data_IF_645244583867
#
_entry.id   IF_645244583867
#
_cell.length_a   1.000
_cell.length_b   1.000
_cell.length_c   1.000
_cell.angle_alpha   90.00
_cell.angle_beta   90.00
_cell.angle_gamma   90.00
#
_symmetry.space_group_name_H-M   'P 1'
#
loop_
_entity.id
_entity.type
_entity.pdbx_description
1 polymer ?
#
# COMPACT_ATOMS: atom_id res chain seq x y z
N UNK A 1 2.81 21.30 -48.30
CA UNK A 1 3.54 22.58 -47.13
C UNK A 1 4.61 22.03 -46.84
N UNK A 2 5.70 21.65 -46.94
CA UNK A 2 6.86 21.10 -46.61
C UNK A 2 7.77 20.89 -45.03
N UNK A 3 7.30 19.95 -43.83
CA UNK A 3 7.71 20.44 -42.95
C UNK A 3 9.07 20.56 -42.88
N UNK A 4 9.44 19.71 -43.69
CA UNK A 4 11.16 19.69 -44.00
C UNK A 4 11.78 21.27 -44.01
N UNK A 5 11.17 22.06 -44.82
CA UNK A 5 11.45 23.47 -45.47
C UNK A 5 11.25 24.34 -43.84
N UNK A 6 10.08 24.06 -43.18
CA UNK A 6 9.80 25.42 -41.84
C UNK A 6 10.49 24.95 -40.62
N UNK A 7 11.53 23.36 -40.85
CA UNK A 7 12.32 23.14 -39.81
C UNK A 7 13.97 23.57 -40.17
N UNK A 8 14.77 23.78 -41.36
CA UNK A 8 15.62 24.58 -41.97
C UNK A 8 15.41 25.66 -41.36
N UNK A 9 14.70 26.07 -41.62
CA UNK A 9 14.12 28.06 -41.51
C UNK A 9 14.05 28.74 -39.96
N UNK A 10 13.85 27.45 -39.32
CA UNK A 10 14.15 28.20 -38.00
C UNK A 10 15.71 28.51 -37.25
N UNK A 11 14.92 29.35 -36.60
CA UNK A 11 16.34 30.13 -36.08
C UNK A 11 16.57 28.48 -34.81
N UNK A 12 17.94 28.78 -34.50
CA UNK A 12 18.92 27.24 -33.36
C UNK A 12 18.19 27.29 -31.77
N UNK A 13 17.44 28.36 -31.57
CA UNK A 13 17.27 28.66 -30.23
C UNK A 13 15.13 28.43 -30.39
N UNK A 14 14.77 28.20 -31.10
CA UNK A 14 12.98 27.57 -31.23
C UNK A 14 13.31 26.25 -31.62
N UNK A 15 14.08 25.60 -32.33
CA UNK A 15 14.73 24.32 -32.29
C UNK A 15 15.12 23.67 -30.87
N UNK A 16 15.75 24.29 -30.25
CA UNK A 16 15.81 24.19 -28.87
C UNK A 16 14.96 24.01 -27.96
N UNK A 17 13.74 24.91 -28.14
CA UNK A 17 12.72 24.97 -27.41
C UNK A 17 12.16 24.20 -27.76
N UNK A 18 11.71 23.77 -29.13
CA UNK A 18 10.71 22.74 -29.32
C UNK A 18 11.11 21.75 -29.04
N UNK A 19 12.27 21.10 -29.14
CA UNK A 19 12.97 19.86 -28.31
C UNK A 19 12.49 19.72 -27.02
N UNK A 20 12.86 20.79 -26.50
CA UNK A 20 12.95 20.44 -24.45
C UNK A 20 11.45 20.85 -24.69
N UNK A 21 10.43 21.29 -25.04
CA UNK A 21 9.12 21.34 -24.85
C UNK A 21 8.86 19.27 -25.06
N UNK A 22 9.41 18.90 -26.37
CA UNK A 22 8.84 17.31 -27.12
C UNK A 22 9.84 16.55 -25.75
N UNK A 23 10.83 16.55 -25.37
CA UNK A 23 11.67 15.77 -24.05
C UNK A 23 10.71 15.60 -22.74
N UNK A 24 9.97 17.24 -22.09
CA UNK A 24 9.08 17.04 -21.25
C UNK A 24 7.93 16.60 -21.41
N UNK A 25 6.93 16.42 -22.65
CA UNK A 25 5.80 16.09 -23.08
C UNK A 25 6.00 14.45 -22.60
N UNK A 26 7.30 13.88 -23.35
CA UNK A 26 7.60 12.52 -23.55
C UNK A 26 7.67 11.76 -21.91
N UNK A 27 8.89 12.56 -21.36
CA UNK A 27 9.13 12.48 -19.89
C UNK A 27 7.67 12.06 -18.92
N UNK A 28 6.66 12.78 -18.94
CA UNK A 28 5.36 13.43 -18.02
C UNK A 28 4.54 12.36 -19.28
N UNK A 29 4.75 11.43 -19.85
CA UNK A 29 4.07 10.93 -20.24
C UNK A 29 4.39 9.26 -19.96
N UNK A 30 5.38 9.44 -19.98
CA UNK A 30 6.43 8.29 -19.20
C UNK A 30 6.31 8.04 -17.55
N UNK A 31 6.16 9.03 -17.12
CA UNK A 31 5.88 9.14 -15.75
C UNK A 31 4.19 8.92 -15.37
N UNK A 32 3.28 9.22 -16.53
CA UNK A 32 1.98 8.62 -16.11
C UNK A 32 1.85 7.09 -16.09
N UNK A 33 1.78 7.00 -17.85
CA UNK A 33 1.91 5.45 -18.05
C UNK A 33 2.46 4.54 -16.95
N UNK A 34 3.72 4.83 -16.16
CA UNK A 34 4.25 4.19 -15.47
C UNK A 34 3.73 3.86 -14.14
N UNK A 35 2.39 5.15 -13.56
CA UNK A 35 1.87 5.42 -12.66
C UNK A 35 0.63 4.20 -12.38
N UNK A 36 0.31 3.54 -13.36
CA UNK A 36 -0.93 2.80 -13.35
C UNK A 36 -0.13 1.40 -12.89
N UNK A 37 -1.34 0.92 -11.58
CA UNK A 37 -0.18 -0.30 -10.84
C UNK A 37 -2.21 -1.12 -11.06
N UNK A 38 -2.01 -2.89 -11.62
CA UNK A 38 -3.08 -3.35 -11.81
C UNK A 38 -2.72 -4.32 -10.83
N UNK A 39 -3.70 -4.74 -9.86
CA UNK A 39 -3.47 -5.66 -8.74
C UNK A 39 -4.65 -7.10 -8.90
N UNK A 40 -4.13 -7.94 -9.47
CA UNK A 40 -5.35 -8.83 -9.71
C UNK A 40 -6.02 -9.51 -8.84
N UNK A 41 -7.06 -10.50 -9.20
CA UNK A 41 -8.10 -10.92 -8.10
C UNK A 41 -8.28 -11.38 -6.89
N UNK A 42 -6.78 -12.70 -7.19
CA UNK A 42 -6.30 -13.47 -5.92
C UNK A 42 -5.53 -12.35 -4.69
N UNK A 43 -4.86 -11.27 -5.28
CA UNK A 43 -4.11 -10.57 -4.96
C UNK A 43 -4.42 -9.48 -3.88
N UNK A 44 -3.62 -8.92 -2.94
CA UNK A 44 -3.17 -7.76 -2.16
C UNK A 44 -2.41 -6.53 -2.55
N UNK A 45 -2.71 -5.22 -2.90
CA UNK A 45 -1.65 -4.45 -2.82
C UNK A 45 -1.31 -3.85 -1.35
N UNK A 46 0.11 -3.97 -1.31
CA UNK A 46 0.54 -3.35 -0.14
C UNK A 46 1.56 -2.26 -0.68
N UNK A 47 0.87 -1.09 0.14
CA UNK A 47 1.75 0.46 -0.34
C UNK A 47 2.67 0.65 0.57
N UNK A 48 3.52 1.19 0.21
CA UNK A 48 4.87 2.21 1.32
C UNK A 48 5.05 3.27 0.06
N UNK A 49 5.17 4.01 1.16
CA UNK A 49 5.10 5.73 0.55
C UNK A 49 6.71 6.45 0.70
N UNK A 50 7.54 6.74 -0.25
CA UNK A 50 8.89 6.77 -0.16
C UNK A 50 8.86 8.23 0.38
N UNK A 51 8.07 9.17 -0.17
CA UNK A 51 8.87 10.23 -0.32
C UNK A 51 7.35 11.15 0.60
N UNK A 52 7.64 12.40 0.75
CA UNK A 52 6.40 13.47 0.89
C UNK A 52 5.50 13.10 2.18
N UNK A 53 5.92 12.10 2.95
CA UNK A 53 5.36 11.68 4.10
C UNK A 53 6.11 12.35 5.53
N UNK A 54 5.60 13.00 6.13
CA UNK A 54 5.83 12.72 7.57
C UNK A 54 6.78 11.35 8.24
N UNK A 55 7.15 11.95 8.95
CA UNK A 55 8.48 10.19 9.93
C UNK A 55 7.59 9.80 10.48
N UNK A 56 7.46 8.26 10.49
CA UNK A 56 7.18 7.31 11.17
C UNK A 56 6.98 7.51 12.35
N UNK A 57 6.29 7.37 13.67
CA UNK A 57 6.12 7.38 15.03
C UNK A 57 7.41 6.36 15.38
N UNK A 58 8.05 6.57 16.35
CA UNK A 58 8.86 5.67 17.28
C UNK A 58 7.97 4.72 17.84
N UNK A 59 8.55 3.34 17.45
CA UNK A 59 7.84 1.94 18.03
C UNK A 59 6.60 1.84 17.02
N UNK A 60 6.18 2.34 16.19
CA UNK A 60 5.09 2.27 14.45
C UNK A 60 6.08 1.04 13.93
N UNK A 61 5.36 0.54 13.07
CA UNK A 61 6.01 -0.31 11.96
C UNK A 61 4.60 -0.15 10.47
N UNK A 62 3.77 0.76 10.67
CA UNK A 62 2.80 0.88 10.00
C UNK A 62 2.42 2.25 10.03
N UNK A 63 2.23 3.00 8.80
CA UNK A 63 1.74 4.26 9.00
C UNK A 63 0.69 4.60 8.29
N UNK A 64 -0.25 5.53 9.42
CA UNK A 64 -1.85 5.01 9.20
C UNK A 64 -2.15 6.89 8.73
N UNK A 65 -1.67 7.74 8.89
CA UNK A 65 -2.00 9.15 8.32
C UNK A 65 -1.19 9.87 7.21
N UNK A 66 -0.70 8.83 6.59
CA UNK A 66 0.29 9.17 5.28
C UNK A 66 1.57 9.55 5.24
N UNK A 67 1.82 9.27 6.53
CA UNK A 67 3.67 9.03 7.03
C UNK A 67 4.50 7.85 5.92
N UNK A 68 5.87 8.27 5.73
CA UNK A 68 6.43 7.82 4.80
C UNK A 68 6.82 6.18 5.48
N UNK A 69 6.71 5.24 4.58
CA UNK A 69 6.82 3.82 4.97
C UNK A 69 5.47 3.10 4.85
N UNK A 70 5.81 1.58 5.25
CA UNK A 70 4.75 0.75 4.89
C UNK A 70 3.22 1.48 5.40
N UNK A 71 2.54 1.11 4.62
CA UNK A 71 0.90 2.38 4.77
C UNK A 71 0.05 1.14 5.09
N UNK A 72 -0.64 1.67 6.30
CA UNK A 72 -1.84 0.79 7.06
C UNK A 72 -2.59 0.06 5.85
N UNK A 73 -2.94 1.14 5.21
CA UNK A 73 -4.31 0.68 3.94
C UNK A 73 -3.56 -0.14 2.96
N UNK A 74 -4.75 -1.29 2.40
CA UNK A 74 -3.75 -1.70 1.34
C UNK A 74 -5.19 -1.48 0.07
N UNK A 75 -4.53 -2.20 -0.65
CA UNK A 75 -5.09 -1.91 -2.48
C UNK A 75 -6.43 -3.02 -2.81
N UNK A 76 -7.22 -2.80 -2.62
CA UNK A 76 -8.04 -3.96 -3.85
C UNK A 76 -7.56 -4.21 -4.81
N UNK A 77 -8.04 -5.14 -5.44
CA UNK A 77 -8.28 -5.45 -6.62
C UNK A 77 -8.64 -4.98 -7.66
N UNK A 78 -7.89 -4.63 -8.99
CA UNK A 78 -8.00 -3.39 -9.51
C UNK A 78 -6.94 -2.90 -10.07
N UNK A 79 -7.28 -1.63 -11.16
CA UNK A 79 -6.58 -0.62 -11.15
C UNK A 79 -6.30 0.80 -10.22
N UNK A 80 -5.33 0.95 -10.28
CA UNK A 80 -4.58 2.10 -9.16
C UNK A 80 -3.68 2.92 -9.46
N UNK A 81 -4.14 4.03 -9.19
CA UNK A 81 -3.10 5.10 -9.62
C UNK A 81 -2.06 5.44 -8.76
N UNK A 82 -0.75 4.62 -8.75
CA UNK A 82 0.28 4.86 -7.79
C UNK A 82 1.55 5.23 -8.36
N UNK A 83 2.35 6.85 -8.38
CA UNK A 83 3.16 7.31 -8.63
C UNK A 83 4.57 6.37 -8.21
N UNK A 84 5.21 5.39 -9.32
CA UNK A 84 6.39 4.88 -9.00
C UNK A 84 7.47 5.62 -8.20
N UNK A 85 7.84 6.66 -8.44
CA UNK A 85 8.75 7.40 -7.89
C UNK A 85 8.63 7.64 -6.47
N UNK A 86 6.94 7.83 -5.87
CA UNK A 86 6.42 8.65 -4.67
C UNK A 86 6.23 7.04 -3.67
N UNK A 87 5.90 6.25 -4.70
CA UNK A 87 5.18 4.72 -3.53
C UNK A 87 5.78 3.68 -4.17
N UNK A 88 6.11 2.71 -3.42
CA UNK A 88 6.47 1.01 -3.97
C UNK A 88 4.64 0.61 -3.80
N UNK A 89 4.47 -0.55 -4.35
CA UNK A 89 3.31 -1.43 -4.64
C UNK A 89 3.70 -2.72 -4.46
N UNK A 90 4.05 -3.91 -3.26
CA UNK A 90 4.13 -4.48 -3.61
C UNK A 90 2.99 -5.57 -3.63
N UNK A 91 2.78 -6.91 -4.72
CA UNK A 91 1.38 -7.18 -5.03
C UNK A 91 1.51 -8.80 -3.92
N UNK A 92 1.17 -8.95 -3.01
CA UNK A 92 0.95 -10.38 -2.64
C UNK A 92 -0.53 -10.73 -2.59
N UNK A 93 -0.27 -12.50 -2.58
CA UNK A 93 -1.42 -12.98 -2.45
C UNK A 93 -2.31 -12.89 -1.23
N UNK A 94 -3.42 -13.09 -1.54
CA UNK A 94 -4.71 -13.56 -0.20
C UNK A 94 -4.38 -14.25 0.60
N UNK A 95 -4.34 -14.22 1.58
CA UNK A 95 -4.35 -15.42 2.85
C UNK A 95 -5.50 -16.17 2.44
N UNK A 96 -5.35 -17.31 2.52
CA UNK A 96 -6.43 -18.48 2.28
C UNK A 96 -6.59 -19.76 3.30
N UNK A 97 -7.64 -19.43 4.27
CA UNK A 97 -7.78 -20.40 5.38
C UNK A 97 -8.67 -21.48 4.78
N UNK A 98 -7.92 -23.03 4.92
CA UNK A 98 -8.75 -24.20 4.40
C UNK A 98 -9.90 -24.61 5.13
N UNK A 99 -11.01 -25.04 4.56
CA UNK A 99 -12.22 -25.71 5.96
C UNK A 99 -11.61 -27.04 6.43
N UNK A 100 -11.68 -27.02 7.72
CA UNK A 100 -11.60 -27.38 8.72
C UNK A 100 -10.61 -26.59 9.57
N UNK A 101 -9.51 -25.57 9.16
CA UNK A 101 -8.25 -25.05 9.98
C UNK A 101 -9.24 -24.00 10.23
N UNK A 102 -8.73 -22.73 11.22
CA UNK A 102 -8.45 -21.84 12.05
C UNK A 102 -7.84 -20.80 11.79
N UNK A 103 -7.06 -19.72 11.58
CA UNK A 103 -6.34 -18.76 11.53
C UNK A 103 -6.12 -18.18 12.45
N UNK A 104 -4.95 -18.26 13.13
CA UNK A 104 -3.93 -17.35 14.34
C UNK A 104 -3.72 -16.34 13.86
N UNK A 105 -3.98 -15.53 14.31
CA UNK A 105 -3.28 -13.73 13.88
C UNK A 105 -2.87 -13.51 15.41
N UNK A 106 -1.58 -12.73 14.70
CA UNK A 106 -0.31 -12.15 15.49
C UNK A 106 -0.31 -10.70 14.68
N UNK A 107 -0.46 -9.49 15.45
CA UNK A 107 -0.39 -8.28 15.08
C UNK A 107 1.48 -7.83 15.28
N UNK A 108 1.82 -7.24 14.68
CA UNK A 108 3.39 -6.44 14.47
C UNK A 108 3.27 -5.09 15.17
N UNK A 109 2.19 -4.40 14.87
CA UNK A 109 1.89 -2.70 15.38
C UNK A 109 0.70 -2.84 16.41
N UNK A 110 0.47 -2.38 17.54
CA UNK A 110 -0.60 -1.75 18.10
C UNK A 110 -0.24 -1.32 19.41
N UNK A 111 -1.14 -1.09 20.43
CA UNK A 111 -1.28 -0.49 21.85
C UNK A 111 0.01 -2.04 22.74
N UNK A 112 0.38 -1.86 23.40
CA UNK A 112 0.77 -3.10 24.45
C UNK A 112 -0.42 -3.81 24.96
N UNK A 113 -0.25 -5.19 24.94
CA UNK A 113 -0.62 -5.46 25.68
C UNK A 113 -1.37 -5.17 27.20
N UNK A 114 -2.30 -5.51 27.68
CA UNK A 114 -2.94 -5.31 29.64
C UNK A 114 -1.76 -6.42 29.93
N UNK A 115 -1.29 -5.64 31.03
CA UNK A 115 -0.44 -6.31 31.87
C UNK A 115 -1.43 -7.62 32.11
N UNK A 116 0.23 -8.86 32.83
CA UNK A 116 -0.49 -10.09 32.94
C UNK A 116 -1.08 -10.73 32.03
N UNK A 117 -1.66 -10.14 30.58
CA UNK A 117 -2.12 -10.67 29.74
C UNK A 117 -0.82 -11.22 28.26
N UNK A 118 -1.17 -12.50 27.95
CA UNK A 118 -0.70 -13.01 26.80
C UNK A 118 -0.98 -13.26 25.38
N UNK A 119 -2.53 -12.61 25.23
CA UNK A 119 -3.11 -12.57 24.01
C UNK A 119 -4.21 -11.07 24.16
N UNK A 120 -4.50 -10.52 22.81
CA UNK A 120 -5.16 -9.51 23.21
C UNK A 120 -6.80 -10.10 23.48
N UNK A 121 -7.42 -9.24 24.17
CA UNK A 121 -8.85 -9.29 24.09
C UNK A 121 -9.66 -9.61 23.05
N UNK A 122 -10.50 -10.14 22.78
CA UNK A 122 -11.41 -10.69 22.10
C UNK A 122 -12.21 -9.24 21.29
N UNK A 123 -12.13 -9.02 20.21
CA UNK A 123 -12.75 -8.20 19.21
C UNK A 123 -14.52 -8.35 19.55
N UNK A 124 -15.32 -7.42 19.58
CA UNK A 124 -16.45 -7.55 19.25
C UNK A 124 -17.12 -7.95 18.07
N UNK A 125 -16.43 -7.28 17.08
CA UNK A 125 -16.15 -7.28 15.42
C UNK A 125 -14.85 -7.95 14.78
N UNK A 126 -15.06 -8.96 14.50
CA UNK A 126 -13.29 -9.56 14.03
C UNK A 126 -13.08 -8.70 13.08
N UNK A 127 -13.92 -8.74 12.21
CA UNK A 127 -13.98 -7.99 10.59
C UNK A 127 -13.56 -6.92 10.41
N UNK A 128 -13.90 -6.10 11.62
CA UNK A 128 -13.19 -4.70 11.71
C UNK A 128 -11.65 -4.80 11.86
N UNK A 129 -11.49 -5.77 12.78
CA UNK A 129 -9.65 -6.10 13.39
C UNK A 129 -8.96 -6.21 12.16
N UNK A 130 -9.47 -6.43 11.17
CA UNK A 130 -8.64 -7.04 10.05
C UNK A 130 -8.50 -5.78 8.62
N UNK A 131 -9.40 -4.54 9.09
CA UNK A 131 -8.91 -3.21 8.72
C UNK A 131 -7.80 -2.59 9.26
N UNK A 132 -6.10 -2.64 8.86
CA UNK A 132 -5.37 -2.36 9.66
C UNK A 132 -5.59 -0.65 10.50
N UNK A 133 -6.01 0.26 9.57
CA UNK A 133 -5.88 1.48 9.72
C UNK A 133 -7.27 1.87 10.87
N UNK A 134 -8.25 0.90 10.80
CA UNK A 134 -8.79 0.56 12.22
C UNK A 134 -8.10 0.36 12.94
N UNK A 135 -7.73 -1.10 13.17
CA UNK A 135 -7.09 -1.09 13.79
C UNK A 135 -6.40 -0.62 14.50
N UNK A 136 -5.22 0.16 13.96
CA UNK A 136 -3.75 0.99 14.42
C UNK A 136 -4.94 2.22 14.81
N UNK A 137 -5.77 3.16 14.14
CA UNK A 137 -6.09 4.16 15.07
C UNK A 137 -7.52 3.93 15.48
N UNK A 138 -8.82 3.89 15.12
CA UNK A 138 -9.95 4.10 16.14
C UNK A 138 -9.79 2.92 16.60
N UNK A 139 -9.93 1.36 16.38
CA UNK A 139 -10.07 0.10 16.99
C UNK A 139 -9.07 0.14 18.27
N UNK A 140 -7.52 0.95 18.24
CA UNK A 140 -6.37 0.99 19.62
C UNK A 140 -6.26 -0.86 19.48
N UNK A 141 -5.83 -1.54 18.60
CA UNK A 141 -5.91 -2.99 18.67
C UNK A 141 -4.36 -3.41 19.31
N UNK A 142 -4.55 -3.92 19.66
CA UNK A 142 -3.00 -4.56 20.73
C UNK A 142 -2.05 -4.91 19.84
N UNK A 143 -0.52 -4.62 19.79
CA UNK A 143 0.25 -5.87 19.40
C UNK A 143 0.21 -6.88 19.63
N UNK A 144 1.01 -8.01 19.58
CA UNK A 144 1.18 -9.18 19.29
C UNK A 144 0.11 -10.20 19.26
N UNK A 145 0.17 -11.81 20.49
CA UNK A 145 -0.85 -12.94 19.56
C UNK A 145 -2.34 -12.26 19.73
N UNK A 146 -3.49 -12.19 19.07
CA UNK A 146 -4.58 -12.02 19.28
C UNK A 146 -5.66 -13.29 19.75
N UNK A 147 -6.61 -12.98 20.82
CA UNK A 147 -7.46 -14.19 20.81
C UNK A 147 -8.27 -14.62 19.93
N UNK A 148 -9.09 -13.67 19.26
CA UNK A 148 -9.86 -13.50 17.79
C UNK A 148 -8.77 -14.41 16.96
N UNK A 149 -10.02 -15.04 16.01
CA UNK A 149 -9.63 -16.06 15.03
C UNK A 149 -9.99 -15.85 13.61
N UNK A 150 -9.52 -16.30 12.42
CA UNK A 150 -9.64 -15.99 11.44
C UNK A 150 -11.01 -17.41 11.22
N UNK A 151 -12.08 -18.00 10.57
CA UNK A 151 -12.52 -18.96 10.23
C UNK A 151 -11.99 -19.20 9.12
N UNK A 152 -12.65 -20.49 8.21
CA UNK A 152 -12.39 -20.84 6.72
C UNK A 152 -13.04 -19.70 5.78
N UNK A 153 -11.58 -19.01 4.93
CA UNK A 153 -12.69 -18.07 3.78
C UNK A 153 -10.98 -17.36 3.29
N UNK A 154 -10.81 -16.60 2.36
CA UNK A 154 -9.98 -15.92 1.71
C UNK A 154 -10.20 -14.19 2.51
N UNK A 155 -8.82 -14.03 2.90
CA UNK A 155 -8.54 -12.55 3.22
C UNK A 155 -7.84 -11.67 2.68
N UNK A 156 -8.25 -10.35 3.10
CA UNK A 156 -7.77 -9.61 2.28
C UNK A 156 -7.18 -8.50 3.21
N UNK A 157 -6.02 -9.14 4.13
CA UNK A 157 -5.04 -8.64 5.47
C UNK A 157 -3.93 -7.92 4.68
N UNK A 158 -3.60 -6.54 5.51
CA UNK A 158 -2.34 -6.61 5.37
C UNK A 158 -0.70 -7.36 6.38
N UNK A 159 -0.68 -8.02 4.95
CA UNK A 159 0.37 -9.18 5.94
C UNK A 159 1.81 -8.36 6.47
N UNK A 160 2.01 -7.31 6.65
CA UNK A 160 2.95 -6.44 7.07
C UNK A 160 2.21 -6.44 8.89
N UNK A 161 1.27 -6.01 8.82
CA UNK A 161 0.42 -5.71 9.75
C UNK A 161 0.04 -7.31 10.74
N UNK A 162 -0.30 -8.38 9.88
CA UNK A 162 -0.93 -9.51 10.79
C UNK A 162 0.02 -10.86 10.03
N UNK A 163 0.56 -11.19 10.94
CA UNK A 163 0.66 -12.62 10.45
C UNK A 163 -0.19 -13.33 11.01
N UNK A 164 -0.76 -14.31 9.85
CA UNK A 164 -1.50 -15.48 9.82
C UNK A 164 -1.05 -17.02 9.98
N UNK A 165 -0.79 -17.83 10.77
CA UNK A 165 -0.61 -18.84 10.87
C UNK A 165 -2.06 -20.08 11.27
N UNK A 166 -1.79 -21.05 10.30
CA UNK A 166 -3.18 -22.22 10.39
C UNK A 166 -2.96 -23.46 9.69
#
# INVERSE_FOLDING_TARGET
MDTITIWERMPLKAKAILIFVAVVLITLFIVIVTSIVKIDGDEVGIVEKKLFGGSLPDGKVLAVNGENGVQAQILAPGWHVKWKWQYNVTQIKMIEIKPGLVGLIQAADGRSLPTDEIFAPEWEEPEKMLNAEYFLGQGKGYRGPQLSVLPPARYRINTKLFTITA
#
